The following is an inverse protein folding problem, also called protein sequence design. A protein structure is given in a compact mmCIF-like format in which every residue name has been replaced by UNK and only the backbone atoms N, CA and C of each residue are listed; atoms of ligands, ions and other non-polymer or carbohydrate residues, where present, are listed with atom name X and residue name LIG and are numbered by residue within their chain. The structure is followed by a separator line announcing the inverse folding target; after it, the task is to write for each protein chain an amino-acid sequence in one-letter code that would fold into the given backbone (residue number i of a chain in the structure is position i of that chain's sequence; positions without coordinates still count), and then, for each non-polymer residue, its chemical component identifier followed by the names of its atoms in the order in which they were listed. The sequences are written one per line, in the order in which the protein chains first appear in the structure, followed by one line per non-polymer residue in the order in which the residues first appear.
data_IF_386662375109
#
_entry.id   IF_386662375109
#
_cell.length_a   1.000
_cell.length_b   1.000
_cell.length_c   1.000
_cell.angle_alpha   90.00
_cell.angle_beta   90.00
_cell.angle_gamma   90.00
#
_symmetry.space_group_name_H-M   'P 1'
#
loop_
_entity.id
_entity.type
_entity.pdbx_description
1 polymer ?
#
# COMPACT_ATOMS: atom_id res chain seq x y z
N UNK A 1 -24.69 18.12 -8.29
CA UNK A 1 -26.12 19.46 -8.46
C UNK A 1 -26.95 18.35 -7.38
N UNK A 2 -27.50 17.15 -7.31
CA UNK A 2 -28.27 16.54 -6.60
C UNK A 2 -28.21 16.78 -4.99
N UNK A 3 -26.93 16.97 -4.41
CA UNK A 3 -26.50 17.08 -3.26
C UNK A 3 -26.34 18.28 -2.45
N UNK A 4 -26.76 19.55 -3.25
CA UNK A 4 -27.15 20.60 -3.25
C UNK A 4 -28.42 21.19 -2.73
N UNK A 5 -28.84 20.60 -3.76
CA UNK A 5 -30.45 20.74 -3.64
C UNK A 5 -31.31 19.95 -2.74
N UNK A 6 -30.37 18.40 -1.77
CA UNK A 6 -31.33 17.83 -0.69
C UNK A 6 -30.28 18.61 0.86
N UNK A 7 -29.31 19.39 0.50
CA UNK A 7 -29.31 20.21 1.20
C UNK A 7 -30.20 21.38 1.74
N UNK A 8 -30.31 21.67 0.18
CA UNK A 8 -31.22 23.17 1.13
C UNK A 8 -32.98 22.67 1.19
N UNK A 9 -33.09 21.88 1.28
CA UNK A 9 -34.43 21.18 1.48
C UNK A 9 -34.82 20.11 2.97
N UNK A 10 -33.66 19.99 3.19
CA UNK A 10 -33.31 19.53 4.40
C UNK A 10 -32.87 21.09 5.19
N UNK A 11 -32.34 21.76 5.30
CA UNK A 11 -32.17 22.80 5.54
C UNK A 11 -33.26 24.08 5.56
N UNK A 12 -34.45 23.73 4.66
CA UNK A 12 -35.94 24.29 4.83
C UNK A 12 -36.31 23.47 5.64
N UNK A 13 -36.53 22.32 5.27
CA UNK A 13 -37.37 21.51 6.49
C UNK A 13 -37.30 21.68 8.40
N UNK A 14 -35.58 21.90 8.57
CA UNK A 14 -35.31 22.70 9.54
C UNK A 14 -35.91 23.59 10.18
N UNK A 15 -35.57 24.85 9.26
CA UNK A 15 -36.55 26.06 9.78
C UNK A 15 -37.53 25.94 9.87
N UNK A 16 -38.52 24.92 9.30
CA UNK A 16 -39.88 25.18 9.56
C UNK A 16 -40.26 24.05 10.51
N UNK A 17 -39.40 23.15 10.61
CA UNK A 17 -39.35 22.66 12.30
C UNK A 17 -39.33 23.26 13.18
N UNK A 18 -38.32 24.37 13.04
CA UNK A 18 -37.74 24.83 14.60
C UNK A 18 -39.43 26.38 14.34
N UNK A 19 -39.30 26.78 13.08
CA UNK A 19 -40.95 27.48 13.04
C UNK A 19 -42.30 27.21 13.82
N UNK A 20 -42.46 26.00 13.23
CA UNK A 20 -43.59 25.22 13.77
C UNK A 20 -43.67 25.05 15.41
N UNK A 21 -42.03 24.32 15.64
CA UNK A 21 -41.70 24.03 17.60
C UNK A 21 -41.53 25.53 18.10
N UNK A 22 -41.30 26.71 17.70
CA UNK A 22 -41.43 27.88 18.20
C UNK A 22 -42.98 28.55 18.39
N UNK A 23 -43.48 28.45 17.17
CA UNK A 23 -44.83 28.71 17.73
C UNK A 23 -45.69 27.57 18.74
N UNK A 24 -45.82 26.17 18.21
CA UNK A 24 -46.07 25.48 19.50
C UNK A 24 -45.67 26.03 20.87
N UNK A 25 -44.91 26.24 21.06
CA UNK A 25 -43.68 26.51 22.58
C UNK A 25 -44.84 28.38 22.73
N UNK A 26 -45.12 28.71 21.95
CA UNK A 26 -45.64 30.17 22.20
C UNK A 26 -47.42 30.09 22.59
N UNK A 27 -47.61 28.68 21.56
CA UNK A 27 -49.35 28.41 22.30
C UNK A 27 -49.05 27.52 23.36
N UNK A 28 -48.71 27.12 23.76
CA UNK A 28 -48.69 25.60 24.63
C UNK A 28 -48.08 26.98 26.22
N UNK A 29 -47.24 27.63 26.12
CA UNK A 29 -46.50 29.24 27.39
C UNK A 29 -48.04 29.45 27.67
N UNK A 30 -49.34 29.55 26.77
CA UNK A 30 -50.07 30.39 27.45
C UNK A 30 -51.72 29.48 28.43
N UNK A 31 -50.89 27.76 28.26
CA UNK A 31 -51.90 27.35 29.18
C UNK A 31 -51.21 26.09 30.18
N UNK A 32 -49.98 25.69 29.91
CA UNK A 32 -49.61 24.98 31.24
C UNK A 32 -48.36 24.92 31.65
N UNK A 33 -47.96 24.67 33.16
CA UNK A 33 -46.47 24.63 33.10
C UNK A 33 -45.98 23.81 33.26
N UNK A 34 -46.25 22.63 32.31
CA UNK A 34 -45.52 21.32 31.81
C UNK A 34 -44.66 20.87 30.47
N UNK A 35 -44.81 22.32 29.94
CA UNK A 35 -44.05 22.90 28.51
C UNK A 35 -42.42 22.09 28.47
N UNK A 36 -41.92 22.56 29.75
CA UNK A 36 -40.09 22.57 29.54
C UNK A 36 -39.86 21.02 29.53
N UNK A 37 -40.68 20.38 30.26
CA UNK A 37 -39.96 18.64 29.87
C UNK A 37 -40.17 18.18 28.56
N UNK A 38 -41.20 18.22 27.78
CA UNK A 38 -41.35 17.34 27.07
C UNK A 38 -40.32 17.91 25.61
N UNK A 39 -39.86 19.65 25.72
CA UNK A 39 -39.00 20.05 25.06
C UNK A 39 -37.83 19.12 25.07
N UNK A 40 -37.03 19.19 26.34
CA UNK A 40 -36.30 18.46 26.79
C UNK A 40 -35.92 17.17 26.23
N UNK A 41 -36.87 16.42 26.12
CA UNK A 41 -37.05 14.94 25.85
C UNK A 41 -36.96 14.89 24.11
N UNK A 42 -38.04 15.84 23.65
CA UNK A 42 -37.69 15.82 22.10
C UNK A 42 -36.39 16.27 21.75
N UNK A 43 -35.87 17.62 22.44
CA UNK A 43 -34.08 18.16 21.96
C UNK A 43 -33.36 17.06 22.46
N UNK A 44 -33.34 16.17 23.13
CA UNK A 44 -32.11 15.05 23.19
C UNK A 44 -32.09 13.96 22.43
N UNK A 45 -33.17 13.51 21.74
CA UNK A 45 -33.85 12.60 20.93
C UNK A 45 -33.30 13.02 19.21
N UNK A 46 -33.24 14.71 18.97
CA UNK A 46 -32.89 15.07 17.91
C UNK A 46 -31.47 15.24 17.72
N UNK A 47 -31.24 15.63 18.95
CA UNK A 47 -29.73 15.84 19.26
C UNK A 47 -29.06 14.67 18.58
N UNK A 48 -29.28 13.00 19.81
CA UNK A 48 -28.83 11.91 19.53
C UNK A 48 -28.67 11.35 17.52
N UNK A 49 -29.98 12.02 17.08
CA UNK A 49 -29.89 11.25 15.46
C UNK A 49 -28.99 12.48 14.22
N UNK A 50 -28.78 13.51 14.92
CA UNK A 50 -28.24 14.59 14.68
C UNK A 50 -26.33 13.64 14.67
N UNK A 51 -26.00 13.67 15.98
CA UNK A 51 -24.61 12.66 16.09
C UNK A 51 -24.80 11.74 15.27
N UNK A 52 -25.90 10.63 15.01
CA UNK A 52 -25.47 9.31 14.07
C UNK A 52 -25.60 9.78 12.72
N UNK A 53 -26.19 11.05 12.49
CA UNK A 53 -26.25 11.19 10.88
C UNK A 53 -24.35 11.66 10.92
N UNK A 54 -24.09 12.70 11.44
CA UNK A 54 -22.63 13.20 11.45
C UNK A 54 -21.55 12.25 11.40
N UNK A 55 -21.75 11.25 12.45
CA UNK A 55 -21.16 9.89 12.50
C UNK A 55 -21.07 8.92 11.04
N UNK A 56 -22.19 8.66 10.55
CA UNK A 56 -22.50 8.24 9.43
C UNK A 56 -22.06 8.71 8.53
N UNK A 57 -21.76 9.81 8.47
CA UNK A 57 -20.92 10.54 7.08
C UNK A 57 -19.90 10.97 7.25
N UNK A 58 -19.14 10.81 8.50
CA UNK A 58 -17.36 11.48 8.89
C UNK A 58 -17.39 9.27 8.31
N UNK A 59 -17.52 8.55 8.90
CA UNK A 59 -17.69 7.24 8.78
C UNK A 59 -17.50 7.07 7.12
N UNK A 60 -18.47 7.42 6.08
CA UNK A 60 -18.34 7.00 4.61
C UNK A 60 -17.10 8.10 4.40
N UNK A 61 -16.75 9.02 4.72
CA UNK A 61 -15.33 9.76 4.30
C UNK A 61 -14.35 9.61 4.61
N UNK A 62 -14.35 8.54 6.01
CA UNK A 62 -12.89 7.85 6.52
C UNK A 62 -12.62 6.70 5.59
N UNK A 63 -13.26 5.89 5.20
CA UNK A 63 -13.57 4.57 4.42
C UNK A 63 -13.15 4.85 3.35
N UNK A 64 -13.49 5.81 2.41
CA UNK A 64 -13.42 6.34 0.51
C UNK A 64 -11.66 6.65 1.08
N UNK A 65 -11.61 7.47 2.06
CA UNK A 65 -10.30 8.50 2.18
C UNK A 65 -9.25 7.09 2.17
N UNK A 66 -9.45 5.83 3.39
CA UNK A 66 -8.55 4.98 3.27
C UNK A 66 -8.64 3.96 2.02
N UNK A 67 -9.86 4.04 1.64
CA UNK A 67 -9.50 3.00 0.33
C UNK A 67 -8.41 3.66 -0.91
N UNK A 68 -8.62 5.58 -0.66
CA UNK A 68 -8.08 6.02 -1.74
C UNK A 68 -6.62 5.77 -1.80
N UNK A 69 -6.30 6.06 0.23
CA UNK A 69 -4.58 5.60 0.57
C UNK A 69 -4.45 4.34 0.34
N UNK A 70 -4.99 3.32 0.18
CA UNK A 70 -4.66 1.88 0.06
C UNK A 70 -4.42 1.98 -1.43
N UNK A 71 -5.28 2.24 -2.45
CA UNK A 71 -4.84 1.81 -3.64
C UNK A 71 -3.39 2.66 -4.54
N UNK A 72 -3.19 3.83 -3.60
CA UNK A 72 -2.01 4.30 -4.07
C UNK A 72 -1.04 3.78 -3.42
N UNK A 73 -1.16 3.24 -2.09
CA UNK A 73 0.28 2.74 -1.26
C UNK A 73 0.71 1.45 -2.80
N UNK A 74 -0.90 0.83 -3.05
CA UNK A 74 -0.64 -0.44 -3.80
C UNK A 74 0.09 -0.20 -5.03
N UNK A 75 -0.43 0.76 -5.41
CA UNK A 75 0.89 0.99 -6.81
C UNK A 75 1.86 1.19 -6.56
N UNK A 76 2.23 2.56 -5.50
CA UNK A 76 3.33 2.56 -5.38
C UNK A 76 5.04 1.45 -4.94
N UNK A 77 4.09 0.19 -3.95
CA UNK A 77 4.39 -0.84 -3.81
C UNK A 77 4.99 -1.80 -5.11
N UNK A 78 4.07 -1.39 -6.00
CA UNK A 78 4.70 -2.21 -7.50
C UNK A 78 5.07 -1.83 -7.99
N UNK A 79 5.75 -0.48 -8.57
CA UNK A 79 5.96 0.23 -8.99
C UNK A 79 7.66 0.32 -8.42
N UNK A 80 7.87 0.34 -7.52
CA UNK A 80 8.97 -0.30 -6.18
C UNK A 80 9.71 -1.61 -6.76
N UNK A 81 8.58 -2.50 -6.61
CA UNK A 81 9.01 -3.98 -7.08
C UNK A 81 9.41 -3.83 -8.03
N UNK A 82 8.98 -3.75 -9.20
CA UNK A 82 8.71 -3.63 -11.00
C UNK A 82 10.68 -2.92 -10.89
N UNK A 83 10.89 -1.81 -10.27
CA UNK A 83 12.17 -1.33 -10.16
C UNK A 83 13.05 -1.73 -9.38
N UNK A 84 12.82 -2.61 -8.24
CA UNK A 84 14.14 -2.88 -7.73
C UNK A 84 14.12 -4.89 -7.74
N UNK A 85 13.01 -5.16 -8.75
CA UNK A 85 14.01 -6.37 -9.81
C UNK A 85 14.31 -6.37 -10.50
N UNK A 86 14.52 -4.97 -11.16
CA UNK A 86 15.51 -4.89 -12.20
C UNK A 86 16.71 -4.22 -12.14
N UNK A 87 17.09 -3.75 -10.63
CA UNK A 87 18.29 -3.67 -9.93
C UNK A 87 18.85 -4.73 -9.47
N UNK A 88 17.89 -5.67 -9.33
CA UNK A 88 18.71 -7.07 -8.52
C UNK A 88 19.41 -8.48 -9.39
N UNK A 89 18.10 -7.94 -10.77
CA UNK A 89 18.75 -8.51 -11.96
C UNK A 89 20.32 -8.22 -12.68
N UNK A 90 20.19 -6.31 -12.69
CA UNK A 90 21.10 -6.08 -13.04
C UNK A 90 22.58 -6.08 -12.12
N UNK A 91 22.44 -5.83 -10.88
CA UNK A 91 23.06 -6.44 -9.85
C UNK A 91 24.19 -7.85 -10.10
N UNK A 92 22.83 -9.23 -10.45
CA UNK A 92 23.01 -10.54 -10.79
C UNK A 92 23.75 -10.08 -11.97
N UNK A 93 23.60 -9.83 -12.80
CA UNK A 93 24.33 -9.81 -14.59
C UNK A 93 25.57 -9.51 -14.48
N UNK A 94 26.11 -8.96 -13.67
CA UNK A 94 27.56 -8.51 -12.87
C UNK A 94 28.45 -9.94 -13.07
N UNK A 95 27.82 -10.84 -12.84
CA UNK A 95 28.17 -12.26 -12.40
C UNK A 95 27.80 -13.20 -13.98
N UNK A 96 27.28 -12.42 -14.80
CA UNK A 96 26.93 -13.80 -16.23
C UNK A 96 28.13 -14.45 -16.80
N UNK A 97 29.04 -13.14 -16.87
CA UNK A 97 30.61 -14.07 -17.49
C UNK A 97 31.16 -14.46 -16.82
N UNK A 98 30.93 -15.35 -15.87
CA UNK A 98 31.64 -16.31 -14.33
C UNK A 98 31.92 -17.34 -15.07
N UNK A 99 33.12 -17.97 -15.00
CA UNK A 99 33.55 -19.29 -15.64
C UNK A 99 33.99 -20.11 -14.92
N UNK A 100 34.29 -21.75 -14.57
CA UNK A 100 35.24 -22.35 -13.28
C UNK A 100 36.31 -21.99 -13.47
N UNK A 101 36.76 -21.99 -12.80
CA UNK A 101 38.72 -21.99 -12.86
C UNK A 101 39.06 -20.53 -13.25
N UNK A 102 38.43 -19.61 -13.11
CA UNK A 102 38.66 -18.62 -13.58
C UNK A 102 38.94 -17.37 -12.25
N UNK A 103 39.85 -16.39 -11.92
CA UNK A 103 39.52 -15.60 -10.84
C UNK A 103 38.40 -14.72 -10.66
N UNK A 104 37.45 -14.52 -9.76
CA UNK A 104 36.57 -13.74 -9.73
C UNK A 104 37.42 -12.25 -9.32
N UNK A 105 37.63 -11.04 -9.88
CA UNK A 105 37.69 -9.77 -9.36
C UNK A 105 36.32 -9.82 -8.15
N UNK A 106 36.40 -8.96 -7.07
CA UNK A 106 35.82 -8.34 -6.11
C UNK A 106 34.76 -7.34 -6.89
N UNK A 107 33.71 -7.80 -7.29
CA UNK A 107 33.06 -6.55 -7.93
C UNK A 107 31.92 -6.28 -7.55
N UNK A 108 31.75 -6.61 -5.86
CA UNK A 108 30.37 -5.73 -5.43
C UNK A 108 30.80 -5.13 -3.94
N UNK A 109 30.34 -4.03 -3.92
CA UNK A 109 30.25 -3.46 -2.42
C UNK A 109 29.29 -4.15 -1.61
N UNK A 110 30.05 -4.58 -0.07
CA UNK A 110 28.65 -4.81 0.51
C UNK A 110 27.42 -3.87 1.24
N UNK A 111 27.84 -2.16 0.68
CA UNK A 111 26.84 -1.52 0.60
C UNK A 111 25.75 -1.61 -0.23
N UNK A 112 26.44 -1.43 -1.58
CA UNK A 112 24.96 -2.41 -2.26
C UNK A 112 24.20 -3.12 -1.89
N UNK A 113 24.56 -4.26 -2.05
CA UNK A 113 24.36 -5.39 -1.06
C UNK A 113 22.71 -5.03 -0.09
N UNK A 114 23.63 -4.44 1.18
CA UNK A 114 22.78 -4.12 1.80
C UNK A 114 21.54 -3.19 1.57
N UNK A 115 22.06 -2.03 0.31
CA UNK A 115 20.64 -1.11 -0.18
C UNK A 115 19.59 -1.44 -0.78
N UNK A 116 20.14 -2.96 -1.60
CA UNK A 116 19.18 -3.80 -2.45
C UNK A 116 18.17 -4.60 -1.23
N UNK A 117 18.86 -5.16 0.00
CA UNK A 117 17.89 -5.84 1.01
C UNK A 117 17.05 -4.97 1.43
N UNK A 118 17.42 -3.96 1.97
CA UNK A 118 16.84 -2.71 2.76
C UNK A 118 15.83 -2.48 2.08
N UNK A 119 15.40 -2.33 0.69
CA UNK A 119 14.53 -1.84 -0.09
C UNK A 119 13.69 -3.11 -0.51
N UNK A 120 13.93 -4.01 -0.58
CA UNK A 120 13.45 -5.64 -0.62
C UNK A 120 12.65 -5.51 0.79
N UNK A 121 13.25 -5.44 2.17
CA UNK A 121 12.47 -5.30 3.15
C UNK A 121 11.37 -4.67 3.37
N UNK A 122 11.64 -3.16 2.94
CA UNK A 122 10.85 -2.10 2.57
C UNK A 122 9.74 -2.22 1.76
N UNK A 123 9.66 -3.34 0.87
CA UNK A 123 8.65 -3.88 0.21
C UNK A 123 7.58 -5.22 0.64
N UNK A 124 8.55 -5.87 1.60
CA UNK A 124 8.27 -7.01 2.30
C UNK A 124 7.26 -6.41 3.42
N UNK A 125 7.45 -5.54 3.91
CA UNK A 125 6.49 -4.86 5.34
C UNK A 125 5.61 -4.53 4.14
N UNK A 126 4.94 -4.09 3.19
CA UNK A 126 3.95 -3.33 2.50
C UNK A 126 3.14 -4.23 1.48
N UNK A 127 3.81 -5.26 1.32
CA UNK A 127 3.09 -6.47 0.38
C UNK A 127 1.64 -7.23 0.88
N UNK A 128 1.14 -6.75 0.79
CA UNK A 128 -0.63 -7.62 1.12
C UNK A 128 -0.71 -8.76 0.39
N UNK A 129 -0.05 -8.91 -0.96
CA UNK A 129 -0.59 -10.02 -1.64
C UNK A 129 0.32 -11.08 -1.86
N UNK A 130 0.19 -12.50 -1.60
CA UNK A 130 0.64 -13.56 -1.55
C UNK A 130 1.99 -13.42 -2.66
N UNK A 131 1.45 -13.19 -4.10
CA UNK A 131 2.47 -12.84 -4.91
C UNK A 131 3.40 -11.67 -5.11
N UNK A 132 3.42 -10.84 -4.04
CA UNK A 132 4.10 -9.50 -4.11
C UNK A 132 5.47 -10.30 -2.92
N UNK A 133 4.94 -10.68 -1.70
CA UNK A 133 5.70 -11.45 -1.07
C UNK A 133 6.19 -12.58 -1.27
N UNK A 134 6.22 -13.67 -2.57
CA UNK A 134 6.58 -14.49 -3.12
C UNK A 134 8.23 -13.91 -3.91
N UNK A 135 7.33 -12.69 -4.69
CA UNK A 135 8.45 -12.13 -5.43
C UNK A 135 9.31 -11.56 -4.95
N UNK A 136 9.15 -10.87 -3.69
CA UNK A 136 10.28 -10.50 -2.61
C UNK A 136 10.70 -11.68 -2.09
N UNK A 137 10.64 -12.31 -1.37
CA UNK A 137 11.13 -13.50 -1.11
C UNK A 137 12.04 -14.17 -2.24
N UNK A 138 11.84 -14.26 -3.59
CA UNK A 138 12.69 -14.86 -4.64
C UNK A 138 14.02 -13.92 -4.92
N UNK A 139 13.32 -12.35 -4.81
CA UNK A 139 14.88 -11.33 -5.02
C UNK A 139 15.33 -11.67 -4.05
N UNK A 140 15.01 -11.53 -2.93
CA UNK A 140 16.03 -11.83 -1.47
C UNK A 140 16.87 -12.72 -1.58
N UNK A 141 16.24 -14.47 -1.89
CA UNK A 141 17.26 -15.47 -2.44
C UNK A 141 18.01 -15.53 -3.18
N UNK A 142 17.82 -15.24 -4.60
CA UNK A 142 18.76 -15.03 -5.34
C UNK A 142 19.70 -13.84 -5.07
N UNK A 143 19.67 -12.85 -4.47
CA UNK A 143 20.32 -11.97 -4.33
C UNK A 143 21.64 -12.67 -3.20
N UNK A 144 20.87 -12.95 -1.98
CA UNK A 144 22.35 -13.66 -0.64
C UNK A 144 22.81 -14.72 -0.85
N UNK A 145 21.96 -15.85 -2.25
CA UNK A 145 22.53 -16.87 -2.40
C UNK A 145 23.83 -16.44 -3.85
N UNK A 146 23.70 -15.61 -4.36
CA UNK A 146 24.85 -15.40 -5.26
C UNK A 146 25.86 -14.88 -4.00
N UNK A 147 25.61 -13.79 -3.34
CA UNK A 147 26.32 -12.93 -2.55
C UNK A 147 27.48 -14.02 -1.76
N UNK A 148 26.33 -14.82 -1.30
CA UNK A 148 26.92 -16.00 -0.40
C UNK A 148 27.92 -17.19 -1.43
N UNK A 149 27.30 -17.17 -2.26
CA UNK A 149 28.42 -18.17 -2.93
C UNK A 149 29.55 -17.95 -3.25
N UNK A 150 29.60 -16.49 -3.63
CA UNK A 150 31.10 -15.87 -4.16
C UNK A 150 32.04 -15.47 -2.86
N UNK A 151 31.27 -14.58 -1.89
CA UNK A 151 31.89 -15.09 -0.29
C UNK A 151 32.76 -16.21 -0.04
N UNK A 152 31.83 -17.15 -0.23
CA UNK A 152 32.35 -18.42 0.11
C UNK A 152 33.84 -18.53 -0.06
N UNK A 153 33.88 -18.51 -1.27
CA UNK A 153 35.07 -18.69 -2.27
C UNK A 153 36.20 -17.47 -1.56
N UNK A 154 36.03 -16.29 -1.93
CA UNK A 154 36.75 -15.52 -1.58
C UNK A 154 37.70 -16.06 0.31
N UNK A 155 36.68 -16.25 0.97
CA UNK A 155 37.52 -16.48 1.82
C UNK A 155 38.31 -17.67 2.09
N UNK A 156 38.35 -18.80 0.95
CA UNK A 156 38.98 -19.97 1.18
C UNK A 156 40.16 -19.95 -0.21
N UNK A 157 40.87 -19.73 -0.43
CA UNK A 157 42.43 -19.66 -1.37
C UNK A 157 42.51 -20.87 -1.35
N UNK A 158 42.57 -21.46 -3.06
CA UNK A 158 42.16 -20.38 -4.31
C UNK A 158 40.95 -20.11 -4.79
N UNK A 159 40.90 -18.96 -4.60
CA UNK A 159 39.64 -18.26 -5.59
C UNK A 159 39.19 -19.11 -6.53
N UNK A 160 38.40 -19.84 -6.77
CA UNK A 160 38.13 -20.46 -8.33
C UNK A 160 36.98 -21.44 -7.86
N UNK A 161 35.79 -20.89 -8.70
CA UNK A 161 34.98 -21.27 -8.86
C UNK A 161 34.38 -22.83 -9.32
N UNK A 162 33.66 -23.78 -8.93
CA UNK A 162 33.44 -25.30 -9.59
C UNK A 162 32.53 -24.95 -10.40
N UNK A 163 32.06 -25.62 -11.29
CA UNK A 163 30.81 -25.85 -12.56
C UNK A 163 29.76 -25.49 -11.78
N UNK A 164 29.68 -26.45 -10.18
CA UNK A 164 28.35 -26.31 -9.69
C UNK A 164 27.75 -25.13 -9.18
N UNK A 165 29.04 -24.02 -8.91
CA UNK A 165 28.93 -22.63 -8.28
C UNK A 165 28.22 -21.83 -9.12
N UNK A 166 28.83 -22.10 -10.46
CA UNK A 166 28.93 -21.27 -11.70
C UNK A 166 26.75 -21.43 -12.32
N UNK A 167 26.89 -23.13 -12.26
CA UNK A 167 25.48 -23.20 -12.50
C UNK A 167 24.67 -22.57 -11.33
N UNK A 168 24.72 -22.78 -10.03
CA UNK A 168 23.89 -21.90 -9.09
C UNK A 168 24.14 -20.65 -9.01
N UNK A 169 24.67 -19.62 -9.58
CA UNK A 169 25.00 -18.64 -9.67
C UNK A 169 23.70 -18.58 -10.92
N UNK A 170 23.94 -18.74 -12.15
CA UNK A 170 23.10 -19.27 -13.67
C UNK A 170 21.70 -19.58 -12.98
N UNK A 171 21.03 -20.42 -12.16
CA UNK A 171 19.88 -20.37 -11.98
C UNK A 171 19.44 -19.44 -10.81
N UNK A 172 20.08 -18.23 -9.90
CA UNK A 172 19.68 -18.15 -9.20
C UNK A 172 19.58 -16.95 -9.78
N UNK A 173 20.14 -16.41 -11.12
CA UNK A 173 19.78 -15.13 -12.00
C UNK A 173 18.73 -15.52 -12.86
N UNK A 174 18.70 -16.76 -13.72
CA UNK A 174 17.49 -16.96 -14.07
C UNK A 174 16.05 -16.57 -12.98
N UNK A 175 15.94 -17.28 -12.02
CA UNK A 175 14.93 -17.27 -11.13
C UNK A 175 14.89 -15.72 -10.54
N UNK A 176 15.75 -14.81 -10.54
CA UNK A 176 15.10 -13.61 -10.50
C UNK A 176 14.96 -12.98 -11.87
N UNK A 177 15.28 -13.26 -13.25
CA UNK A 177 14.64 -12.99 -14.12
C UNK A 177 13.37 -13.18 -14.55
N UNK A 178 12.99 -14.01 -13.61
CA UNK A 178 11.49 -14.72 -14.27
C UNK A 178 10.66 -13.95 -13.15
N UNK A 179 11.06 -13.32 -12.18
CA UNK A 179 10.08 -12.56 -11.10
C UNK A 179 10.56 -11.30 -11.74
N UNK A 180 11.80 -10.15 -12.46
CA UNK A 180 11.31 -9.20 -13.01
C UNK A 180 10.73 -9.26 -14.29
N UNK A 181 10.58 -10.17 -14.95
CA UNK A 181 9.77 -9.77 -16.32
C UNK A 181 8.01 -10.47 -15.60
N UNK A 182 7.79 -11.01 -15.09
CA UNK A 182 6.39 -11.12 -13.69
C UNK A 182 6.09 -9.64 -13.55
N UNK A 183 6.76 -9.06 -12.65
CA UNK A 183 6.79 -7.91 -11.57
C UNK A 183 6.61 -6.60 -13.56
N UNK A 184 7.07 -6.72 -14.05
CA UNK A 184 6.93 -5.88 -15.43
C UNK A 184 5.47 -6.21 -15.91
N UNK A 185 5.31 -6.90 -15.96
CA UNK A 185 3.82 -7.46 -17.02
C UNK A 185 2.71 -6.95 -15.94
N UNK A 186 3.13 -7.06 -14.25
CA UNK A 186 2.38 -6.92 -13.57
C UNK A 186 1.68 -4.91 -13.56
N UNK A 187 3.08 -4.56 -13.97
CA UNK A 187 2.70 -2.60 -14.03
C UNK A 187 2.40 -2.58 -15.83
N UNK A 188 2.82 -3.13 -16.78
CA UNK A 188 2.20 -2.92 -17.75
C UNK A 188 -0.11 -3.17 -18.04
N UNK A 189 -0.30 -4.09 -16.88
CA UNK A 189 -1.39 -4.27 -16.82
C UNK A 189 -2.20 -2.98 -16.55
N UNK A 190 -1.82 -2.28 -15.42
CA UNK A 190 -2.23 -1.14 -14.71
C UNK A 190 -1.95 0.57 -15.44
N UNK A 191 -1.03 0.45 -16.27
CA UNK A 191 -0.62 1.40 -17.17
C UNK A 191 -1.56 2.32 -18.39
N UNK A 192 -2.68 1.77 -18.61
CA UNK A 192 -3.53 2.69 -19.27
C UNK A 192 -4.51 3.13 -18.04
N UNK A 193 -4.72 3.37 -17.11
CA UNK A 193 -6.15 4.10 -16.22
C UNK A 193 -5.44 4.87 -15.15
N UNK A 194 -4.31 5.54 -15.74
CA UNK A 194 -4.18 6.69 -14.75
C UNK A 194 -3.77 8.03 -15.76
N UNK A 195 -4.56 8.04 -16.69
CA UNK A 195 -4.26 9.33 -17.38
C UNK A 195 -5.87 9.28 -18.28
N UNK A 196 -6.96 9.88 -17.24
CA UNK A 196 -7.87 10.25 -17.98
C UNK A 196 -8.85 11.60 -17.20
#
# INVERSE_FOLDING_TARGET
MKKVWQCLEVGFALCALGVVALFLVYAFKLHSNDAAGWVQAVGSIAGIFIAIWIAGSQHRADVARRADEDARSEYLLEAELAWLSTEVVGFLDQFRDIKAGFPIEDRFSEDDVRDLLDRLSWCRQRARHKTHLWMVGQLRSSLMGTVRAIRSKIAHTPMVLTDDDVKLINDLRLAAIEVSDLALRAKAILGPFAGA
#
